data_IF_805056377720
#
_entry.id   IF_805056377720
#
_cell.length_a   1.000
_cell.length_b   1.000
_cell.length_c   1.000
_cell.angle_alpha   90.00
_cell.angle_beta   90.00
_cell.angle_gamma   90.00
#
_symmetry.space_group_name_H-M   'P 1'
#
loop_
_entity.id
_entity.type
_entity.pdbx_description
1 polymer ?
#
# COMPACT_ATOMS: atom_id res chain seq x y z
N UNK A 1 -6.34 -7.71 -13.90
CA UNK A 1 -6.40 -7.23 -12.85
C UNK A 1 -5.07 -7.15 -12.26
N UNK A 2 -5.26 -6.11 -10.99
CA UNK A 2 -3.88 -4.67 -10.71
C UNK A 2 -2.80 -5.94 -9.74
N UNK A 3 -1.62 -6.06 -10.36
CA UNK A 3 -0.94 -6.76 -9.37
C UNK A 3 -0.12 -6.29 -8.48
N UNK A 4 -1.11 -6.21 -7.37
CA UNK A 4 -0.37 -5.66 -6.46
C UNK A 4 0.94 -6.72 -5.73
N UNK A 5 2.07 -6.05 -4.85
CA UNK A 5 2.66 -6.64 -4.06
C UNK A 5 1.95 -7.23 -2.76
N UNK A 6 2.44 -8.67 -2.39
CA UNK A 6 2.01 -9.54 -1.24
C UNK A 6 2.74 -9.46 -0.31
N UNK A 7 2.20 -9.83 0.92
CA UNK A 7 2.78 -10.38 1.93
C UNK A 7 3.27 -11.97 2.04
N UNK A 8 3.90 -12.51 3.12
CA UNK A 8 3.88 -13.59 2.75
C UNK A 8 2.59 -14.71 2.76
N UNK A 9 1.78 -14.23 3.78
CA UNK A 9 0.13 -14.44 3.55
C UNK A 9 -0.77 -14.21 2.71
N UNK A 10 0.01 -13.77 1.41
CA UNK A 10 -0.75 -13.69 0.52
C UNK A 10 -1.61 -12.22 -0.04
N UNK A 11 -1.85 -11.57 1.42
CA UNK A 11 -2.62 -10.21 1.12
C UNK A 11 -1.48 -9.13 0.38
N UNK A 12 -2.71 -8.15 -0.03
CA UNK A 12 -1.96 -7.00 -0.51
C UNK A 12 -1.15 -6.12 0.61
N UNK A 13 0.14 -5.95 -0.04
CA UNK A 13 1.37 -5.26 0.60
C UNK A 13 0.99 -3.85 0.96
N UNK A 14 1.17 -3.13 1.95
CA UNK A 14 1.02 -1.88 2.17
C UNK A 14 1.85 -1.43 3.31
N UNK A 15 2.46 -0.24 2.84
CA UNK A 15 4.02 0.34 2.93
C UNK A 15 3.52 1.69 3.77
N UNK A 16 4.13 1.84 4.63
CA UNK A 16 4.06 3.29 5.50
C UNK A 16 4.15 4.64 4.62
N UNK A 17 3.33 5.71 4.89
CA UNK A 17 3.58 6.83 4.41
C UNK A 17 3.48 7.69 4.84
N UNK A 18 3.92 9.31 4.67
CA UNK A 18 3.99 10.22 5.16
C UNK A 18 2.71 10.70 5.88
N UNK A 19 2.78 11.55 7.11
CA UNK A 19 1.66 11.65 7.26
C UNK A 19 0.41 11.03 7.94
N UNK A 20 0.16 9.44 7.70
CA UNK A 20 -0.55 8.35 7.67
C UNK A 20 -0.67 7.88 9.47
N UNK A 21 -1.31 8.27 10.16
CA UNK A 21 -1.37 7.45 11.41
C UNK A 21 -2.47 7.23 11.94
N UNK A 22 -2.32 6.07 12.90
CA UNK A 22 -3.50 5.18 13.53
C UNK A 22 -4.10 6.33 14.83
N UNK A 23 -5.83 6.01 15.11
CA UNK A 23 -6.34 6.30 16.33
C UNK A 23 -6.50 7.82 16.52
N UNK A 24 -6.52 8.14 15.24
CA UNK A 24 -6.50 10.05 15.19
C UNK A 24 -5.69 10.40 15.58
N UNK A 25 -4.27 10.20 15.24
CA UNK A 25 -2.97 10.50 15.27
C UNK A 25 -1.86 9.51 16.49
N UNK A 26 -2.71 9.24 17.52
CA UNK A 26 -2.66 8.78 19.06
C UNK A 26 -1.73 7.18 18.83
N UNK A 27 -2.28 6.47 17.47
CA UNK A 27 -2.18 5.27 17.79
C UNK A 27 -0.39 5.11 16.51
N UNK A 28 0.13 5.95 16.42
CA UNK A 28 1.65 5.78 15.99
C UNK A 28 1.51 5.98 14.21
N UNK A 29 2.63 5.49 13.37
CA UNK A 29 2.11 5.09 12.29
C UNK A 29 1.28 4.24 11.72
N UNK A 30 0.65 4.86 10.56
CA UNK A 30 -0.24 3.31 9.87
C UNK A 30 0.73 2.86 8.89
N UNK A 31 0.26 2.41 8.29
CA UNK A 31 1.21 1.30 6.80
C UNK A 31 -0.18 1.09 6.13
N UNK A 32 -0.83 1.94 5.16
CA UNK A 32 -1.83 1.94 4.51
C UNK A 32 -1.93 2.19 2.58
N UNK A 33 -0.58 2.74 2.40
CA UNK A 33 -0.67 2.73 1.28
C UNK A 33 -0.39 1.42 0.52
N UNK A 34 -1.39 0.98 -0.31
CA UNK A 34 -1.25 -0.13 -1.10
C UNK A 34 0.22 -0.23 -2.24
N UNK A 35 0.59 -1.40 -3.04
CA UNK A 35 1.93 -1.22 -3.35
C UNK A 35 2.04 -2.25 -5.03
N UNK A 36 2.05 -1.33 -5.78
CA UNK A 36 3.08 -2.76 -6.91
C UNK A 36 4.54 -2.29 -7.07
N UNK A 37 5.23 -2.42 -5.82
CA UNK A 37 6.41 -2.49 -5.65
C UNK A 37 7.02 -0.96 -5.53
N UNK A 38 7.46 0.22 -6.71
CA UNK A 38 7.67 1.32 -6.81
C UNK A 38 6.82 1.52 -7.73
N UNK A 39 6.09 1.24 -8.78
CA UNK A 39 5.46 1.40 -9.96
C UNK A 39 3.71 0.99 -10.09
N UNK A 40 3.51 1.33 -8.90
CA UNK A 40 2.04 1.10 -9.12
C UNK A 40 1.48 2.22 -10.00
N UNK A 41 1.51 3.15 -9.91
CA UNK A 41 1.07 3.67 -10.97
C UNK A 41 0.93 3.36 -12.69
N UNK A 42 2.44 2.89 -13.09
CA UNK A 42 2.07 2.39 -14.30
C UNK A 42 1.45 1.19 -14.36
N UNK A 43 1.25 0.19 -13.21
CA UNK A 43 0.92 -1.24 -13.05
C UNK A 43 -0.65 -0.61 -13.13
N UNK A 44 -1.58 0.32 -12.71
CA UNK A 44 -2.74 0.87 -12.44
C UNK A 44 -2.95 1.40 -13.76
N UNK A 45 -2.60 2.03 -14.63
CA UNK A 45 -2.47 2.74 -15.58
C UNK A 45 -2.83 1.07 -16.97
N UNK A 46 -2.10 0.65 -17.07
CA UNK A 46 -2.02 -1.04 -17.69
C UNK A 46 -2.99 -2.07 -17.52
N UNK A 47 -3.52 -2.06 -16.14
CA UNK A 47 -4.54 -2.81 -15.63
C UNK A 47 -5.99 -2.06 -15.94
N UNK A 48 -6.15 -1.27 -15.64
CA UNK A 48 -7.50 -0.24 -16.66
C UNK A 48 -7.71 -0.69 -17.89
#
# INVERSE_FOLDING_TARGET
GLPFSRTENGRIYQRPFGGQSKDFGKGGQAARTCAAADRTGHALLHAL
#
